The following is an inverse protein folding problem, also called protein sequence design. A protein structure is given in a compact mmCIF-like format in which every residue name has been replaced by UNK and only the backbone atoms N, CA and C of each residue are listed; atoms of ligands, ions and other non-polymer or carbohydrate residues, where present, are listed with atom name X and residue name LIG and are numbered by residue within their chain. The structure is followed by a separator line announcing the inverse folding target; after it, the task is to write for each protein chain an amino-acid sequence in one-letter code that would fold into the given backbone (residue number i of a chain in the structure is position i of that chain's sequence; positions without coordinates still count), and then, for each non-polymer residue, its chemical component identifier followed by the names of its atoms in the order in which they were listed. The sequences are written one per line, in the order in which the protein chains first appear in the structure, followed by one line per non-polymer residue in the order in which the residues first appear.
data_IF_070833142982
#
_entry.id   IF_070833142982
#
_cell.length_a   1.000
_cell.length_b   1.000
_cell.length_c   1.000
_cell.angle_alpha   90.00
_cell.angle_beta   90.00
_cell.angle_gamma   90.00
#
_symmetry.space_group_name_H-M   'P 1'
#
loop_
_entity.id
_entity.type
_entity.pdbx_description
1 polymer ?
#
# COMPACT_ATOMS: atom_id res chain seq x y z
N UNK A 1 35.59 21.50 13.12
CA UNK A 1 35.09 20.37 13.16
C UNK A 1 33.60 20.57 12.77
N UNK A 2 33.60 20.00 11.30
CA UNK A 2 32.07 20.13 10.78
C UNK A 2 31.34 18.19 11.23
N UNK A 3 29.78 18.56 10.98
CA UNK A 3 28.88 17.79 11.64
C UNK A 3 28.61 16.45 10.30
N UNK A 4 28.41 15.57 9.98
CA UNK A 4 29.03 14.54 8.86
C UNK A 4 27.48 14.82 8.20
N UNK A 5 27.86 15.39 7.36
CA UNK A 5 26.56 15.33 6.36
C UNK A 5 26.43 13.82 5.33
N UNK A 6 25.01 13.34 6.74
CA UNK A 6 24.08 12.10 6.36
C UNK A 6 22.68 12.72 6.63
N UNK A 7 22.28 13.91 6.65
CA UNK A 7 20.48 14.00 6.65
C UNK A 7 19.99 15.07 5.33
N UNK A 8 19.80 14.45 4.46
CA UNK A 8 19.47 14.59 3.23
C UNK A 8 18.83 13.79 2.10
N UNK A 9 17.69 14.12 1.88
CA UNK A 9 16.65 13.12 1.01
C UNK A 9 16.00 12.12 1.77
N UNK A 10 14.72 12.11 2.35
CA UNK A 10 13.54 12.21 1.33
C UNK A 10 12.49 13.34 1.89
N UNK A 11 12.13 14.32 0.93
CA UNK A 11 11.27 14.92 1.27
C UNK A 11 10.82 15.41 -0.72
N UNK A 12 9.65 14.53 -1.05
CA UNK A 12 8.93 14.90 -2.51
C UNK A 12 7.70 14.30 -2.17
N UNK A 13 7.24 14.72 -1.79
CA UNK A 13 5.64 15.16 -1.61
C UNK A 13 5.52 15.27 -2.80
N UNK A 14 4.88 15.19 -4.14
CA UNK A 14 4.05 15.28 -4.94
C UNK A 14 3.06 14.39 -5.05
N UNK A 15 2.02 15.37 -4.58
CA UNK A 15 0.75 14.77 -5.36
C UNK A 15 0.81 14.87 -7.23
N UNK A 16 0.73 13.69 -7.26
CA UNK A 16 0.76 14.02 -9.14
C UNK A 16 -0.52 12.78 -9.51
N UNK A 17 -1.57 13.82 -9.82
CA UNK A 17 -2.27 13.43 -10.84
C UNK A 17 -2.28 14.01 -12.17
N UNK A 18 -1.93 12.56 -12.58
CA UNK A 18 -1.22 12.56 -14.24
C UNK A 18 -1.08 11.09 -14.18
N UNK A 19 -2.36 10.78 -15.32
CA UNK A 19 -1.96 9.16 -16.06
C UNK A 19 -0.53 9.78 -17.07
N UNK A 20 0.53 9.62 -16.77
CA UNK A 20 1.51 8.90 -17.76
C UNK A 20 1.75 8.03 -17.67
N UNK A 21 1.89 7.13 -18.81
CA UNK A 21 1.72 6.03 -19.52
C UNK A 21 3.57 5.44 -19.18
N UNK A 22 4.04 4.48 -18.82
CA UNK A 22 5.16 3.87 -18.13
C UNK A 22 4.97 2.64 -18.93
N UNK A 23 5.78 2.34 -19.60
CA UNK A 23 5.85 0.64 -20.22
C UNK A 23 5.92 -0.47 -18.95
N UNK A 24 5.30 -0.95 -18.67
CA UNK A 24 5.99 -2.49 -18.03
C UNK A 24 4.87 -2.34 -16.63
N UNK A 25 3.63 -1.89 -16.70
CA UNK A 25 2.71 -2.17 -16.21
C UNK A 25 1.83 -2.83 -16.73
N UNK A 26 1.47 -4.17 -16.59
CA UNK A 26 0.59 -5.04 -17.06
C UNK A 26 -0.83 -4.69 -16.49
N UNK A 27 -1.54 -4.19 -17.08
CA UNK A 27 -3.09 -3.56 -16.92
C UNK A 27 -3.74 -5.01 -16.54
N UNK A 28 -4.59 -4.82 -15.38
CA UNK A 28 -5.01 -6.26 -14.93
C UNK A 28 -5.92 -7.33 -16.33
N UNK A 29 -5.12 -8.16 -17.25
CA UNK A 29 -5.87 -8.86 -18.31
C UNK A 29 -7.63 -9.46 -17.42
N UNK A 30 -8.19 -9.37 -18.33
CA UNK A 30 -9.91 -9.49 -18.04
C UNK A 30 -10.50 -11.20 -17.85
N UNK A 31 -9.11 -12.05 -17.35
CA UNK A 31 -8.48 -13.65 -17.17
C UNK A 31 -8.54 -13.43 -15.43
N UNK A 32 -9.41 -14.51 -14.77
CA UNK A 32 -9.35 -14.67 -13.63
C UNK A 32 -8.30 -16.01 -13.26
N UNK A 33 -6.90 -15.40 -13.75
CA UNK A 33 -5.85 -15.75 -13.78
C UNK A 33 -5.20 -15.34 -12.70
N UNK A 34 -4.51 -16.39 -11.71
CA UNK A 34 -3.98 -16.90 -10.62
C UNK A 34 -2.66 -15.67 -11.07
N UNK A 35 -1.79 -15.38 -10.29
CA UNK A 35 -0.27 -14.21 -10.28
C UNK A 35 0.19 -14.68 -8.76
N UNK A 36 1.87 -15.22 -8.88
CA UNK A 36 2.30 -15.36 -7.65
C UNK A 36 3.47 -14.43 -8.04
N UNK A 37 3.63 -14.36 -6.73
CA UNK A 37 5.15 -12.91 -6.26
C UNK A 37 5.08 -12.76 -4.84
N UNK A 38 5.97 -12.11 -4.42
CA UNK A 38 6.60 -11.84 -3.74
C UNK A 38 5.56 -10.17 -3.28
N UNK A 39 4.98 -10.02 -1.98
CA UNK A 39 4.04 -8.57 -1.66
C UNK A 39 5.50 -7.51 -0.91
N UNK A 40 5.22 -6.50 -2.09
CA UNK A 40 6.45 -5.75 -2.42
C UNK A 40 5.77 -4.52 -1.52
N UNK A 41 4.66 -4.01 -1.15
CA UNK A 41 4.15 -3.08 -0.43
C UNK A 41 2.27 -3.06 -0.01
N UNK A 42 2.38 -2.52 0.98
CA UNK A 42 0.97 -2.75 1.55
C UNK A 42 1.02 -1.00 1.82
N UNK A 43 -0.52 -0.70 1.40
CA UNK A 43 -1.09 0.86 1.41
C UNK A 43 -2.07 0.62 2.10
N UNK A 44 -2.65 1.88 3.03
CA UNK A 44 -4.10 2.00 3.51
C UNK A 44 -4.13 3.13 2.91
N UNK A 45 -5.27 3.89 1.75
CA UNK A 45 -5.46 4.55 1.03
C UNK A 45 -6.85 5.24 1.61
N UNK A 46 -7.32 6.43 2.19
CA UNK A 46 -7.93 7.57 2.41
C UNK A 46 -8.50 8.25 1.03
N UNK A 47 -9.79 8.93 1.22
CA UNK A 47 -10.35 10.01 0.65
C UNK A 47 -10.70 11.23 1.72
N UNK A 48 -10.29 12.21 1.24
CA UNK A 48 -10.14 13.49 1.93
C UNK A 48 -11.11 14.41 1.36
N UNK A 49 -12.22 14.31 2.00
CA UNK A 49 -13.25 15.70 1.29
C UNK A 49 -13.86 17.01 2.01
N UNK A 50 -13.08 16.86 3.21
CA UNK A 50 -12.36 18.38 3.94
C UNK A 50 -12.27 19.65 2.70
N UNK A 51 -11.09 18.79 1.68
CA UNK A 51 -10.32 20.07 1.17
C UNK A 51 -10.99 20.75 -0.34
N UNK A 52 -11.23 21.30 -1.09
CA UNK A 52 -11.32 21.90 -1.96
C UNK A 52 -11.40 21.13 -3.57
N UNK A 53 -12.44 19.69 -3.63
CA UNK A 53 -12.08 18.73 -4.18
C UNK A 53 -11.50 17.52 -3.41
N UNK A 54 -11.79 15.97 -3.65
CA UNK A 54 -11.71 14.62 -3.13
C UNK A 54 -10.18 14.57 -3.50
N UNK A 55 -9.74 14.55 -2.28
CA UNK A 55 -8.08 14.00 -2.62
C UNK A 55 -7.56 12.25 -1.72
N UNK A 56 -7.48 11.49 -2.68
CA UNK A 56 -6.72 10.08 -2.13
C UNK A 56 -5.16 10.53 -1.37
N UNK A 57 -5.57 10.38 -0.35
CA UNK A 57 -3.78 10.52 0.11
C UNK A 57 -3.52 9.21 1.34
N UNK A 58 -2.38 8.39 1.41
CA UNK A 58 -1.83 7.39 1.99
C UNK A 58 -1.87 7.75 3.51
N UNK A 59 -2.08 7.40 4.53
CA UNK A 59 -2.52 7.56 5.90
C UNK A 59 -1.36 6.21 6.16
N UNK A 60 -1.12 5.07 5.44
CA UNK A 60 0.40 4.15 5.37
C UNK A 60 0.60 3.55 4.44
N UNK A 61 2.03 3.33 4.60
CA UNK A 61 2.81 2.94 3.39
C UNK A 61 3.89 1.93 3.49
N UNK A 62 3.81 1.08 3.78
CA UNK A 62 5.13 0.40 4.00
C UNK A 62 5.35 -0.75 2.79
N UNK A 63 6.73 -0.43 2.43
CA UNK A 63 7.43 -1.23 1.40
C UNK A 63 8.39 -2.40 1.70
N UNK A 64 9.06 -3.48 0.78
CA UNK A 64 9.92 -3.99 1.09
C UNK A 64 10.86 -4.01 0.16
N UNK A 65 12.26 -3.91 0.30
CA UNK A 65 13.34 -3.21 -0.26
C UNK A 65 14.19 -5.19 -0.44
N UNK A 66 13.83 -5.46 -1.78
CA UNK A 66 14.32 -7.21 -1.88
C UNK A 66 16.22 -7.03 -1.93
N UNK A 67 16.67 -5.92 -2.45
CA UNK A 67 17.49 -5.76 -2.77
C UNK A 67 18.27 -5.62 -1.78
N UNK A 68 17.89 -4.67 -0.34
CA UNK A 68 18.77 -4.69 1.11
C UNK A 68 18.18 -5.57 1.89
N UNK A 69 17.11 -6.69 1.80
CA UNK A 69 16.21 -7.00 2.78
C UNK A 69 15.60 -5.95 3.54
N UNK A 70 15.45 -4.99 3.40
CA UNK A 70 15.11 -4.05 4.36
C UNK A 70 12.93 -3.43 4.41
N UNK A 71 12.74 -3.60 5.08
CA UNK A 71 11.16 -3.04 5.14
C UNK A 71 11.46 -1.24 5.77
N UNK A 72 10.70 -0.68 4.46
CA UNK A 72 10.51 1.17 4.87
C UNK A 72 9.19 0.96 4.76
N UNK A 73 8.69 2.31 5.29
CA UNK A 73 7.81 3.00 5.26
C UNK A 73 7.25 3.88 6.13
N UNK A 74 5.71 4.87 6.13
CA UNK A 74 5.51 5.60 6.47
C UNK A 74 3.85 5.38 6.93
N UNK A 75 3.51 5.83 8.17
CA UNK A 75 2.41 5.85 8.72
C UNK A 75 2.18 7.33 9.47
N UNK A 76 0.42 7.56 9.76
CA UNK A 76 -0.15 8.42 10.53
C UNK A 76 -0.72 7.84 12.06
N UNK A 77 -0.01 8.13 13.10
CA UNK A 77 -0.14 7.08 14.19
C UNK A 77 -1.57 7.34 14.64
N UNK A 78 -1.94 8.71 14.69
CA UNK A 78 -3.49 9.78 14.74
C UNK A 78 -4.54 8.10 14.11
N UNK A 79 -4.29 7.72 13.35
CA UNK A 79 -5.03 6.67 12.30
C UNK A 79 -4.35 4.96 12.94
N UNK A 80 -3.40 5.01 12.89
CA UNK A 80 -2.61 3.51 12.23
C UNK A 80 -2.05 2.67 13.27
N UNK A 81 -1.43 3.64 14.55
CA UNK A 81 -0.69 3.34 15.67
C UNK A 81 -0.72 1.58 16.10
N UNK A 82 -1.82 1.42 16.47
CA UNK A 82 -1.84 0.18 16.79
C UNK A 82 -1.63 -1.25 15.64
N UNK A 83 -1.60 -0.70 14.04
CA UNK A 83 -2.23 -1.70 13.34
C UNK A 83 -1.18 -2.14 12.66
N UNK A 84 0.54 -1.19 13.31
CA UNK A 84 1.41 -1.74 12.57
C UNK A 84 2.43 -2.69 14.15
N UNK A 85 2.88 -3.50 13.58
CA UNK A 85 4.18 -4.50 13.93
C UNK A 85 5.21 -4.52 13.25
N UNK A 86 6.56 -3.81 13.32
CA UNK A 86 7.28 -3.84 12.22
C UNK A 86 7.06 -3.95 10.74
N UNK A 87 7.37 -5.07 10.12
CA UNK A 87 7.38 -4.92 9.00
C UNK A 87 5.54 -5.57 8.72
N UNK A 88 5.07 -5.83 9.79
CA UNK A 88 3.21 -6.46 9.90
C UNK A 88 2.67 -5.32 9.75
N UNK A 89 1.24 -5.36 9.37
CA UNK A 89 0.19 -4.83 9.27
C UNK A 89 -0.92 -5.49 9.29
N UNK A 90 -2.13 -5.31 10.22
CA UNK A 90 -3.20 -5.84 10.55
C UNK A 90 -4.42 -4.77 10.82
N UNK A 91 -4.92 -4.38 10.05
CA UNK A 91 -6.30 -3.52 10.00
C UNK A 91 -7.65 -4.50 10.54
N UNK A 92 -7.70 -3.86 12.24
CA UNK A 92 -8.93 -4.69 12.69
C UNK A 92 -10.48 -4.34 11.97
N UNK A 93 -11.36 -4.59 12.24
CA UNK A 93 -13.09 -4.15 11.91
C UNK A 93 -13.16 -2.94 12.86
N UNK A 94 -12.82 -2.86 13.95
CA UNK A 94 -12.66 -1.52 14.59
C UNK A 94 -12.34 -0.62 14.25
N UNK A 95 -11.00 -0.81 13.56
CA UNK A 95 -9.83 0.34 13.16
C UNK A 95 -10.68 0.84 11.57
N UNK A 96 -11.07 -0.34 10.75
CA UNK A 96 -11.88 -0.02 9.70
C UNK A 96 -13.31 0.87 9.38
N UNK A 97 -14.17 0.37 10.43
CA UNK A 97 -15.24 0.98 11.11
C UNK A 97 -15.11 2.67 11.48
N UNK A 98 -14.12 2.83 12.13
CA UNK A 98 -12.94 3.95 12.72
C UNK A 98 -12.91 4.86 11.42
N UNK A 99 -12.12 4.71 10.28
CA UNK A 99 -11.72 4.53 8.96
C UNK A 99 -12.75 5.61 8.09
N UNK A 100 -13.86 4.41 8.02
CA UNK A 100 -14.80 4.85 7.06
C UNK A 100 -16.21 5.32 7.75
N UNK A 101 -15.75 5.63 8.68
CA UNK A 101 -16.55 6.70 9.43
C UNK A 101 -15.94 8.40 9.35
N UNK A 102 -14.79 8.10 9.32
CA UNK A 102 -13.80 9.37 9.29
C UNK A 102 -13.65 10.18 7.77
N UNK A 103 -13.71 9.07 6.70
CA UNK A 103 -13.16 9.07 5.23
C UNK A 103 -14.02 8.41 4.62
N UNK A 104 -14.33 9.52 3.28
CA UNK A 104 -15.83 9.06 2.34
C UNK A 104 -15.31 7.72 1.84
N UNK A 105 -13.88 7.34 1.11
CA UNK A 105 -13.74 6.15 1.29
C UNK A 105 -12.33 5.60 2.13
N UNK A 106 -12.44 3.76 2.05
CA UNK A 106 -11.13 3.49 2.64
C UNK A 106 -10.36 2.49 1.65
N UNK A 107 -9.07 2.56 1.24
CA UNK A 107 -8.66 1.90 -0.15
C UNK A 107 -7.74 0.61 1.01
N UNK A 108 -7.79 -0.85 0.80
CA UNK A 108 -6.40 -1.37 0.58
C UNK A 108 -6.09 -1.73 -0.54
N UNK A 109 -4.52 -1.16 -0.48
CA UNK A 109 -3.69 -1.54 -2.07
C UNK A 109 -2.29 -2.42 -1.31
N UNK A 110 -2.10 -3.19 -2.15
CA UNK A 110 -1.05 -3.77 -2.50
C UNK A 110 -0.08 -3.60 -3.85
N UNK A 111 0.99 -3.99 -3.76
CA UNK A 111 1.76 -4.24 -4.52
C UNK A 111 2.25 -5.95 -4.37
N UNK A 112 2.30 -6.40 -5.84
CA UNK A 112 2.77 -8.32 -5.92
C UNK A 112 3.69 -8.22 -7.15
N UNK A 113 4.57 -8.81 -7.41
CA UNK A 113 5.42 -9.27 -8.20
C UNK A 113 6.71 -9.52 -7.66
N UNK A 114 7.85 -10.05 -8.45
CA UNK A 114 7.58 -10.25 -10.06
C UNK A 114 6.22 -10.95 -10.18
N UNK A 115 5.88 -10.91 -11.32
CA UNK A 115 4.60 -12.05 -11.74
C UNK A 115 5.01 -12.88 -12.58
N UNK A 116 6.08 -12.08 -13.56
CA UNK A 116 6.69 -12.83 -14.81
C UNK A 116 8.01 -12.85 -14.96
N UNK A 117 8.91 -13.27 -16.02
CA UNK A 117 10.57 -13.27 -15.72
C UNK A 117 10.65 -12.03 -16.06
N UNK A 118 9.53 -10.83 -16.90
CA UNK A 118 9.80 -9.67 -17.78
C UNK A 118 10.04 -8.78 -15.70
N UNK A 119 9.96 -9.23 -15.06
CA UNK A 119 9.88 -8.40 -13.61
C UNK A 119 8.41 -7.38 -13.40
N UNK A 120 7.38 -7.65 -13.75
CA UNK A 120 5.89 -6.96 -13.57
C UNK A 120 5.48 -7.49 -12.62
N UNK A 121 4.75 -6.08 -11.85
CA UNK A 121 4.17 -6.09 -11.13
C UNK A 121 2.27 -6.41 -10.88
N UNK A 122 1.74 -6.79 -10.11
CA UNK A 122 0.49 -6.59 -10.21
C UNK A 122 0.42 -5.28 -8.89
N UNK A 123 -0.57 -4.46 -9.25
CA UNK A 123 -1.11 -3.21 -8.28
C UNK A 123 -2.65 -3.68 -8.60
N UNK A 124 -3.10 -3.76 -7.12
CA UNK A 124 -4.37 -4.18 -6.90
C UNK A 124 -4.75 -3.66 -5.40
N UNK A 125 -6.29 -3.82 -5.35
CA UNK A 125 -7.19 -3.76 -4.44
C UNK A 125 -6.94 -4.87 -3.32
N UNK A 126 -7.51 -4.72 -2.23
CA UNK A 126 -7.79 -6.12 -1.61
C UNK A 126 -8.59 -5.51 -0.57
N UNK A 127 -9.81 -6.62 -0.41
CA UNK A 127 -10.19 -5.84 0.37
C UNK A 127 -9.23 -6.69 2.24
N UNK A 128 -10.22 -5.47 2.93
CA UNK A 128 -9.77 -5.68 4.75
C UNK A 128 -9.11 -7.09 4.74
N UNK A 129 -9.90 -8.11 4.94
CA UNK A 129 -9.50 -9.47 5.12
C UNK A 129 -8.40 -9.86 4.61
N UNK A 130 -8.30 -10.11 3.06
CA UNK A 130 -7.34 -10.16 2.07
C UNK A 130 -6.08 -9.65 2.58
N UNK A 131 -6.20 -8.41 3.13
CA UNK A 131 -5.29 -7.32 2.79
C UNK A 131 -4.50 -7.78 3.99
N UNK A 132 -4.97 -8.23 5.05
CA UNK A 132 -4.47 -8.67 6.14
C UNK A 132 -4.14 -9.96 6.25
N UNK A 133 -4.17 -10.66 5.10
CA UNK A 133 -3.86 -12.11 5.01
C UNK A 133 -2.41 -11.92 4.07
N UNK A 134 -2.23 -11.24 3.34
CA UNK A 134 -0.97 -10.85 2.43
C UNK A 134 0.26 -10.50 3.47
N UNK A 135 0.92 -11.30 3.23
CA UNK A 135 2.54 -10.72 4.12
C UNK A 135 3.55 -9.97 3.20
N UNK A 136 3.55 -8.48 4.17
CA UNK A 136 4.63 -7.97 3.13
C UNK A 136 6.29 -8.68 3.42
N UNK A 137 6.64 -8.79 2.16
CA UNK A 137 8.13 -9.45 2.00
C UNK A 137 7.91 -11.24 2.24
N UNK A 138 6.70 -11.65 2.14
CA UNK A 138 6.41 -12.94 2.03
C UNK A 138 5.72 -13.35 0.39
N UNK A 139 5.50 -14.58 -0.07
CA UNK A 139 4.89 -15.03 -1.13
C UNK A 139 3.85 -15.23 -0.96
N UNK A 140 2.99 -14.91 -2.13
CA UNK A 140 1.64 -14.80 -2.16
C UNK A 140 1.04 -15.09 -3.31
N UNK A 141 0.47 -16.43 -3.69
CA UNK A 141 -0.65 -16.53 -4.80
C UNK A 141 -1.79 -16.13 -4.63
N UNK A 142 -2.51 -15.40 -5.60
CA UNK A 142 -3.82 -14.29 -5.66
C UNK A 142 -4.22 -14.23 -6.94
N UNK A 143 -5.67 -14.54 -6.50
CA UNK A 143 -6.53 -14.48 -7.64
C UNK A 143 -7.29 -12.78 -7.81
N UNK A 144 -7.04 -12.58 -9.68
CA UNK A 144 -7.38 -11.13 -9.50
C UNK A 144 -8.98 -11.22 -9.81
N UNK A 145 -9.89 -10.30 -9.54
CA UNK A 145 -11.24 -10.10 -9.72
C UNK A 145 -11.54 -8.60 -9.82
N UNK A 146 -13.11 -8.43 -10.64
CA UNK A 146 -13.18 -6.99 -10.67
C UNK A 146 -14.56 -6.83 -9.97
N UNK A 147 -14.50 -5.68 -8.91
CA UNK A 147 -15.46 -5.26 -8.70
C UNK A 147 -16.21 -4.13 -9.28
N UNK A 148 -17.90 -4.21 -9.35
CA UNK A 148 -18.37 -2.72 -9.84
C UNK A 148 -18.49 -2.08 -8.89
N UNK A 149 -18.28 -0.51 -9.00
CA UNK A 149 -18.07 0.70 -7.81
C UNK A 149 -19.24 1.62 -7.62
N UNK A 150 -19.61 1.47 -9.03
CA UNK A 150 -19.75 2.17 -10.12
C UNK A 150 -21.05 1.57 -10.94
N UNK A 151 -21.81 1.94 -12.35
CA UNK A 151 -22.14 1.68 -13.41
C UNK A 151 -21.20 2.23 -14.58
N UNK A 152 -20.29 3.26 -14.49
CA UNK A 152 -18.69 3.70 -15.48
C UNK A 152 -17.23 3.10 -14.76
N UNK A 153 -17.73 2.65 -13.23
CA UNK A 153 -16.09 1.87 -12.79
C UNK A 153 -16.38 0.76 -12.45
N UNK A 154 -15.17 -0.07 -12.59
CA UNK A 154 -14.17 -1.22 -12.02
C UNK A 154 -13.16 -1.47 -11.62
N UNK A 155 -12.94 -1.86 -10.31
CA UNK A 155 -11.87 -1.77 -9.89
C UNK A 155 -11.52 -3.49 -9.40
N UNK A 156 -10.08 -3.45 -10.14
CA UNK A 156 -9.36 -4.35 -9.82
C UNK A 156 -8.91 -4.72 -8.39
N UNK A 157 -9.67 -6.21 -7.74
CA UNK A 157 -9.05 -6.88 -6.40
C UNK A 157 -8.32 -8.00 -6.44
N UNK A 158 -7.83 -8.32 -5.47
CA UNK A 158 -7.24 -9.04 -5.33
C UNK A 158 -7.61 -10.46 -4.17
N UNK A 159 -7.50 -11.36 -4.11
CA UNK A 159 -7.78 -12.29 -3.17
C UNK A 159 -6.69 -13.53 -2.66
N UNK A 160 -6.50 -13.75 -1.94
CA UNK A 160 -5.27 -14.62 -1.29
C UNK A 160 -5.93 -16.05 -2.01
N UNK A 161 -5.00 -16.87 -2.35
CA UNK A 161 -5.43 -18.31 -2.62
C UNK A 161 -4.47 -19.15 -1.40
N UNK A 162 -3.22 -18.64 -1.78
CA UNK A 162 -2.28 -19.10 -0.83
C UNK A 162 -1.10 -18.50 -0.45
N UNK A 163 -0.78 -18.25 1.04
CA UNK A 163 0.36 -17.19 1.26
C UNK A 163 0.95 -17.89 2.12
N UNK A 164 2.43 -17.45 1.86
CA UNK A 164 3.97 -17.80 2.94
C UNK A 164 4.30 -16.87 3.21
N UNK A 165 4.41 -16.29 4.80
CA UNK A 165 5.30 -15.85 5.52
C UNK A 165 6.42 -15.37 4.56
N UNK A 166 7.42 -14.87 4.68
CA UNK A 166 8.84 -14.55 4.60
C UNK A 166 9.54 -15.64 5.84
N UNK A 167 10.65 -16.15 5.30
CA UNK A 167 11.38 -17.39 5.26
C UNK A 167 12.07 -16.94 6.70
N UNK A 168 12.62 -15.56 6.74
CA UNK A 168 13.37 -15.08 7.69
C UNK A 168 12.62 -13.77 7.95
N UNK A 169 12.50 -12.70 8.41
CA UNK A 169 12.13 -11.53 8.86
C UNK A 169 13.23 -10.75 8.08
N UNK A 170 12.50 -9.75 7.71
CA UNK A 170 13.23 -8.33 6.96
C UNK A 170 14.81 -8.08 8.30
N UNK A 171 15.89 -7.63 8.05
CA UNK A 171 16.71 -7.72 8.42
C UNK A 171 16.71 -6.14 9.35
N UNK A 172 16.18 -4.96 8.25
CA UNK A 172 16.01 -3.79 9.13
C UNK A 172 14.43 -3.47 8.65
N UNK A 173 13.86 -2.74 10.02
CA UNK A 173 12.86 -1.69 9.59
C UNK A 173 12.55 -0.42 9.58
N UNK A 174 12.18 0.41 8.81
CA UNK A 174 12.67 2.22 9.16
C UNK A 174 11.42 2.53 8.98
N UNK A 175 10.96 2.50 9.88
CA UNK A 175 9.39 2.81 9.44
C UNK A 175 8.73 4.68 10.18
N UNK A 176 8.86 5.41 9.55
CA UNK A 176 8.57 6.53 10.59
C UNK A 176 7.21 7.14 10.48
N UNK A 177 7.09 7.45 11.13
CA UNK A 177 5.69 8.64 11.75
C UNK A 177 5.32 9.77 10.94
N UNK A 178 4.13 10.15 10.38
CA UNK A 178 4.19 11.26 9.87
C UNK A 178 2.75 12.02 10.80
N UNK A 179 2.18 13.19 10.56
CA UNK A 179 1.29 13.71 10.98
C UNK A 179 0.27 14.50 9.31
N UNK A 180 -0.72 13.85 9.33
CA UNK A 180 -1.49 13.99 8.18
C UNK A 180 -2.19 15.55 8.15
N UNK A 181 -2.87 15.99 9.38
CA UNK A 181 -3.61 17.25 9.60
C UNK A 181 -2.64 18.23 9.71
N UNK A 182 -1.13 17.71 10.23
CA UNK A 182 0.01 19.27 10.31
C UNK A 182 0.26 19.77 8.72
N UNK A 183 0.13 18.31 7.85
CA UNK A 183 0.40 18.89 5.99
C UNK A 183 -0.19 19.48 5.65
N UNK A 184 -1.87 19.49 6.30
CA UNK A 184 -3.32 20.01 5.22
C UNK A 184 -3.51 21.32 6.44
N UNK A 185 -3.01 21.82 6.98
CA UNK A 185 -3.11 23.51 7.37
C UNK A 185 -2.18 24.70 6.43
N UNK A 186 -1.59 24.09 5.73
CA UNK A 186 -0.61 24.77 4.77
C UNK A 186 -1.30 24.61 3.46
N UNK A 187 -2.10 24.64 2.82
CA UNK A 187 -2.80 24.53 1.79
C UNK A 187 -4.59 24.74 1.72
#
# INVERSE_FOLDING_TARGET
MSPPLSRRRFLSVYATGGFVSLTGCSTIDRSDESVDGVVWQKKVQVELTQTEGSVLTDILRLQFDRDRDEVFGVFDPEYVDGAINDASVAVSSELHDTLTTEFDRVNYKIKLGPVNDAGDHVHAQAHRTAFNELPLAGHASVEKFWVEETDDLRVGYVRPKETEPPSQPPSTCDISRFNLGANYDRY
#
